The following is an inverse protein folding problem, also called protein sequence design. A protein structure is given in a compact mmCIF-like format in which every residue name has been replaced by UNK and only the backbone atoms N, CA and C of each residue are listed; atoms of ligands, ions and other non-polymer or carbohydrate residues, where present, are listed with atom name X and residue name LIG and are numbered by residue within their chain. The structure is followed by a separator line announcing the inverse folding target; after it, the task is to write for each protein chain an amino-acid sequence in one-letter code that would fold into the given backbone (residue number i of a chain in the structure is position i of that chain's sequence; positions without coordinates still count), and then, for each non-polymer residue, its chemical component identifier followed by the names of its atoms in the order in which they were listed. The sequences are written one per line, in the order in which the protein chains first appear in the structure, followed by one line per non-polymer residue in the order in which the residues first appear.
data_IF_416720353552
#
_entry.id   IF_416720353552
#
_cell.length_a   1.000
_cell.length_b   1.000
_cell.length_c   1.000
_cell.angle_alpha   90.00
_cell.angle_beta   90.00
_cell.angle_gamma   90.00
#
_symmetry.space_group_name_H-M   'P 1'
#
loop_
_entity.id
_entity.type
_entity.pdbx_description
1 polymer ?
#
# COMPACT_ATOMS: atom_id res chain seq x y z
N UNK A 1 28.37 22.53 4.00
CA UNK A 1 27.68 21.30 4.33
C UNK A 1 25.83 21.98 4.65
N UNK A 2 24.56 20.79 4.58
CA UNK A 2 23.44 21.75 5.16
C UNK A 2 23.42 21.28 6.29
N UNK A 3 23.31 22.33 7.37
CA UNK A 3 22.79 22.40 8.89
C UNK A 3 22.08 21.14 9.09
N UNK A 4 22.64 20.66 9.95
CA UNK A 4 22.10 19.59 10.90
C UNK A 4 20.72 19.58 11.36
N UNK A 5 20.66 20.95 11.63
CA UNK A 5 18.69 20.49 11.97
C UNK A 5 18.21 20.85 10.62
N UNK A 6 18.68 21.13 9.89
CA UNK A 6 17.58 20.94 8.90
C UNK A 6 17.27 19.63 7.96
N UNK A 7 18.61 18.29 8.02
CA UNK A 7 18.93 16.90 8.49
C UNK A 7 17.98 16.40 9.36
N UNK A 8 17.78 16.82 10.40
CA UNK A 8 16.69 16.66 11.69
C UNK A 8 15.53 17.01 11.10
N UNK A 9 15.34 17.72 10.95
CA UNK A 9 13.90 18.52 10.53
C UNK A 9 13.63 17.45 9.19
N UNK A 10 14.04 16.88 8.22
CA UNK A 10 14.08 16.39 7.25
C UNK A 10 13.71 15.15 7.56
N UNK A 11 14.69 14.14 8.22
CA UNK A 11 14.36 12.61 8.29
C UNK A 11 12.97 13.15 9.55
N UNK A 12 12.51 13.52 10.18
CA UNK A 12 11.69 13.42 11.54
C UNK A 12 10.25 13.26 10.89
N UNK A 13 10.45 14.80 9.26
CA UNK A 13 9.12 14.86 8.47
C UNK A 13 9.56 13.54 8.41
N UNK A 14 9.91 12.75 6.96
CA UNK A 14 9.68 11.97 6.23
C UNK A 14 9.24 10.83 7.45
N UNK A 15 9.49 9.99 8.84
CA UNK A 15 9.40 9.40 9.32
C UNK A 15 8.20 9.04 9.64
N UNK A 16 7.11 10.67 10.22
CA UNK A 16 6.28 11.11 10.54
C UNK A 16 5.09 10.88 9.20
N UNK A 17 5.65 10.88 8.00
CA UNK A 17 4.94 11.51 6.87
C UNK A 17 4.54 9.75 6.31
N UNK A 18 5.90 9.17 6.18
CA UNK A 18 5.60 7.49 5.88
C UNK A 18 4.65 6.98 6.70
N UNK A 19 4.87 7.41 8.32
CA UNK A 19 4.24 6.34 9.12
C UNK A 19 2.71 6.91 9.22
N UNK A 20 2.33 8.07 8.82
CA UNK A 20 0.70 8.39 8.46
C UNK A 20 0.33 7.41 7.31
N UNK A 21 1.10 7.62 6.56
CA UNK A 21 0.69 6.98 5.02
C UNK A 21 0.19 5.79 5.02
N UNK A 22 1.35 4.54 5.91
CA UNK A 22 1.54 3.31 6.48
C UNK A 22 -0.23 3.26 7.24
N UNK A 23 -0.53 3.92 8.23
CA UNK A 23 -1.55 3.96 9.08
C UNK A 23 -2.48 4.16 8.02
N UNK A 24 -2.70 4.86 7.33
CA UNK A 24 -3.71 5.16 6.26
C UNK A 24 -4.31 4.25 5.29
N UNK A 25 -3.42 3.14 4.65
CA UNK A 25 -3.32 2.14 4.45
C UNK A 25 -4.40 1.27 4.95
N UNK A 26 -3.30 0.70 6.17
CA UNK A 26 -4.28 -0.02 7.04
C UNK A 26 -5.43 -0.24 7.79
N UNK A 27 -5.88 1.59 7.93
CA UNK A 27 -7.14 1.97 8.46
C UNK A 27 -8.30 1.99 7.33
N UNK A 28 -7.92 2.39 5.98
CA UNK A 28 -8.75 1.99 4.78
C UNK A 28 -9.32 0.25 4.74
N UNK A 29 -7.84 -0.64 4.93
CA UNK A 29 -8.44 -2.06 4.92
C UNK A 29 -9.16 -2.46 6.09
N UNK A 30 -8.96 -2.25 7.18
CA UNK A 30 -9.65 -2.17 8.20
C UNK A 30 -11.29 -1.54 8.23
N UNK A 31 -11.25 -0.31 7.40
CA UNK A 31 -12.52 0.21 7.05
C UNK A 31 -13.28 -1.16 6.04
N UNK A 32 -12.43 -1.65 5.32
CA UNK A 32 -13.40 -2.49 4.34
C UNK A 32 -13.72 -3.80 4.89
N UNK A 33 -13.33 -4.28 6.52
CA UNK A 33 -13.36 -5.58 6.94
C UNK A 33 -14.97 -5.05 7.32
N UNK A 34 -15.10 -4.09 7.67
CA UNK A 34 -15.97 -3.51 8.46
C UNK A 34 -17.11 -3.43 7.70
N UNK A 35 -17.20 -2.53 6.32
CA UNK A 35 -18.47 -2.56 5.36
C UNK A 35 -18.38 -3.44 4.98
N UNK A 36 -17.88 -4.78 4.58
CA UNK A 36 -18.11 -6.02 4.16
C UNK A 36 -18.65 -6.98 4.89
N UNK A 37 -18.73 -6.99 6.36
CA UNK A 37 -18.52 -7.74 7.63
C UNK A 37 -17.80 -9.15 7.70
N UNK A 38 -16.50 -8.90 7.40
CA UNK A 38 -15.43 -9.48 7.62
C UNK A 38 -15.04 -9.50 8.97
N UNK A 39 -14.93 -10.31 9.58
CA UNK A 39 -14.56 -10.75 10.66
C UNK A 39 -12.93 -10.12 11.23
N UNK A 40 -12.41 -9.58 12.47
CA UNK A 40 -11.48 -8.93 13.17
C UNK A 40 -11.10 -8.12 12.15
N UNK A 41 -10.03 -7.48 13.14
CA UNK A 41 -9.15 -6.76 12.83
C UNK A 41 -7.49 -7.21 11.77
N UNK A 42 -7.24 -6.93 11.13
CA UNK A 42 -5.35 -7.25 10.34
C UNK A 42 -5.23 -7.80 11.28
N UNK A 43 -4.82 -7.45 12.49
CA UNK A 43 -3.80 -8.04 13.35
C UNK A 43 -4.34 -9.46 14.00
N UNK A 44 -5.55 -9.98 13.84
CA UNK A 44 -6.29 -10.82 13.70
C UNK A 44 -5.81 -12.09 12.84
N UNK A 45 -5.93 -12.06 11.48
CA UNK A 45 -5.63 -12.79 10.69
C UNK A 45 -3.81 -13.67 11.04
N UNK A 46 -4.17 -14.87 11.13
CA UNK A 46 -2.59 -15.80 10.93
C UNK A 46 -2.67 -16.49 9.80
N UNK A 47 -3.75 -17.19 9.14
CA UNK A 47 -3.66 -17.81 8.38
C UNK A 47 -3.21 -16.90 6.28
N UNK A 48 -1.80 -17.28 6.32
CA UNK A 48 -1.50 -17.00 5.15
C UNK A 48 -2.64 -16.93 3.67
N UNK A 49 -3.23 -18.16 3.47
CA UNK A 49 -4.54 -18.40 2.42
C UNK A 49 -5.63 -17.40 2.82
N UNK A 50 -6.07 -16.59 3.90
CA UNK A 50 -7.17 -16.36 4.24
C UNK A 50 -6.69 -14.76 3.87
N UNK A 51 -5.51 -14.27 4.40
CA UNK A 51 -4.82 -12.89 4.14
C UNK A 51 -4.48 -12.52 2.90
N UNK A 52 -3.94 -13.74 1.98
CA UNK A 52 -3.78 -13.31 0.53
C UNK A 52 -5.53 -13.15 -0.30
N UNK A 53 -6.67 -14.10 0.36
CA UNK A 53 -7.72 -14.10 -0.26
C UNK A 53 -8.23 -12.36 0.13
N UNK A 54 -7.98 -11.93 1.09
CA UNK A 54 -9.14 -10.66 1.53
C UNK A 54 -8.19 -9.72 0.88
N UNK A 55 -6.53 -9.51 0.51
CA UNK A 55 -6.18 -8.61 -0.06
C UNK A 55 -6.34 -8.95 -1.34
N UNK A 56 -6.76 -9.57 -1.76
CA UNK A 56 -7.16 -9.84 -3.13
C UNK A 56 -8.67 -8.74 -3.33
N UNK A 57 -9.34 -9.48 -2.78
CA UNK A 57 -10.53 -8.67 -3.20
C UNK A 57 -10.69 -7.27 -2.47
N UNK A 58 -9.66 -6.69 -2.00
CA UNK A 58 -9.55 -5.14 -1.32
C UNK A 58 -8.90 -4.82 -2.47
N UNK A 59 -7.67 -5.10 -2.95
CA UNK A 59 -7.54 -4.56 -4.26
C UNK A 59 -8.15 -4.52 -5.47
N UNK A 60 -9.04 -5.12 -5.47
CA UNK A 60 -9.91 -5.24 -7.28
C UNK A 60 -11.15 -4.38 -6.48
N UNK A 61 -11.65 -3.27 -5.68
CA UNK A 61 -12.67 -3.42 -5.58
C UNK A 61 -12.16 -1.78 -4.95
N UNK A 62 -10.76 -1.42 -4.14
CA UNK A 62 -10.54 -0.38 -3.59
C UNK A 62 -10.31 0.66 -4.95
N UNK A 63 -10.59 1.96 -4.50
CA UNK A 63 -10.68 3.13 -5.26
C UNK A 63 -10.90 4.39 -4.07
N UNK A 64 -10.09 5.52 -4.48
CA UNK A 64 -10.03 6.59 -3.83
C UNK A 64 -11.61 7.13 -3.40
N UNK A 65 -11.62 7.63 -2.80
CA UNK A 65 -13.13 8.70 -1.91
C UNK A 65 -13.82 9.06 -2.82
N UNK A 66 -13.68 9.53 -4.44
CA UNK A 66 -13.60 10.42 -4.68
C UNK A 66 -14.25 9.53 -6.29
N UNK A 67 -14.29 8.39 -5.97
CA UNK A 67 -14.41 7.36 -7.18
C UNK A 67 -13.50 6.94 -7.73
N UNK A 68 -12.30 7.75 -7.73
CA UNK A 68 -11.27 7.40 -8.65
C UNK A 68 -10.40 6.07 -8.41
N UNK A 69 -9.26 5.84 -9.43
CA UNK A 69 -9.25 4.75 -9.59
C UNK A 69 -7.16 5.52 -8.61
N UNK A 70 -6.63 4.75 -8.12
CA UNK A 70 -5.04 4.73 -7.79
C UNK A 70 -3.99 4.85 -8.60
N UNK A 71 -2.89 5.35 -8.66
CA UNK A 71 -1.68 4.89 -9.18
C UNK A 71 -0.98 3.80 -9.03
N UNK A 72 -0.27 3.38 -10.25
CA UNK A 72 0.58 1.83 -9.97
C UNK A 72 1.41 2.20 -8.85
N UNK A 73 2.12 3.38 -8.41
CA UNK A 73 2.81 3.84 -7.26
C UNK A 73 2.22 3.76 -6.37
N UNK A 74 0.92 3.63 -6.28
CA UNK A 74 0.24 3.86 -5.02
C UNK A 74 -0.23 2.17 -4.59
N UNK A 75 -0.06 1.36 -5.17
CA UNK A 75 -0.19 -0.12 -5.39
C UNK A 75 0.97 -0.26 -4.23
N UNK A 76 2.07 -0.19 -5.41
CA UNK A 76 3.25 -0.24 -4.33
C UNK A 76 3.75 0.14 -2.90
N UNK A 77 3.08 1.41 -2.87
CA UNK A 77 3.17 1.85 -1.22
C UNK A 77 2.44 1.29 -0.34
N UNK A 78 1.23 0.95 -1.32
CA UNK A 78 0.32 -0.10 0.00
C UNK A 78 1.19 -1.06 0.44
N UNK A 79 1.70 -1.77 -0.71
CA UNK A 79 2.60 -3.58 -0.45
C UNK A 79 3.48 -2.99 0.86
N UNK A 80 3.85 -1.72 0.88
CA UNK A 80 5.13 -1.74 1.46
C UNK A 80 4.74 -1.53 3.09
N UNK A 81 3.39 -0.45 3.03
CA UNK A 81 2.98 -0.79 4.29
C UNK A 81 2.17 -1.87 4.50
N UNK A 82 1.54 -2.69 4.22
CA UNK A 82 1.24 -3.95 4.98
C UNK A 82 2.57 -4.79 4.97
N UNK A 83 3.32 -5.20 4.40
CA UNK A 83 4.30 -5.61 4.66
C UNK A 83 4.64 -5.09 6.15
N UNK A 84 5.08 -3.73 6.40
CA UNK A 84 5.45 -3.23 7.60
C UNK A 84 4.70 -3.56 8.44
N UNK A 85 3.51 -3.53 8.42
CA UNK A 85 2.28 -3.45 9.61
C UNK A 85 2.69 -5.39 9.84
N UNK A 86 2.28 -6.20 8.61
CA UNK A 86 2.75 -7.56 9.01
C UNK A 86 3.96 -8.04 9.83
N UNK A 87 4.73 -7.67 9.67
CA UNK A 87 6.47 -7.72 9.97
C UNK A 87 6.21 -6.80 11.78
N UNK A 88 5.52 -5.95 11.85
CA UNK A 88 5.55 -4.98 13.28
C UNK A 88 5.39 -6.53 14.52
N UNK A 89 5.61 -5.52 15.67
CA UNK A 89 5.13 -6.34 16.87
C UNK A 89 3.46 -6.34 17.16
N UNK A 90 2.69 -5.99 16.58
CA UNK A 90 1.21 -6.20 16.81
C UNK A 90 0.72 -7.55 15.64
N UNK A 91 0.83 -8.11 14.83
CA UNK A 91 0.66 -8.82 13.79
C UNK A 91 1.16 -10.45 14.15
N UNK A 92 -0.16 -11.32 14.08
CA UNK A 92 -0.16 -12.54 14.19
C UNK A 92 0.62 -13.23 13.42
N UNK A 93 0.55 -12.94 12.01
CA UNK A 93 0.76 -13.56 10.39
C UNK A 93 2.21 -13.81 10.32
N UNK A 94 3.24 -12.78 11.53
CA UNK A 94 4.30 -12.65 10.86
C UNK A 94 5.32 -13.93 10.81
N UNK A 95 6.26 -14.00 9.91
CA UNK A 95 7.08 -13.44 8.90
C UNK A 95 5.99 -13.74 7.88
N UNK A 96 5.62 -12.31 6.72
CA UNK A 96 5.39 -12.26 5.49
C UNK A 96 5.95 -11.20 4.89
N UNK A 97 6.11 -11.91 3.66
CA UNK A 97 6.68 -10.95 2.55
C UNK A 97 5.92 -10.92 1.33
N UNK A 98 5.25 -10.06 1.49
CA UNK A 98 4.13 -10.21 0.23
C UNK A 98 4.68 -9.80 -1.44
N UNK A 99 5.93 -9.14 -0.94
CA UNK A 99 7.15 -9.32 -2.84
C UNK A 99 7.09 -10.49 -3.17
N UNK A 100 7.22 -11.79 -2.40
CA UNK A 100 7.60 -13.05 -2.96
C UNK A 100 6.35 -13.15 -3.66
N UNK A 101 6.40 -13.29 -4.47
CA UNK A 101 4.99 -13.92 -5.86
C UNK A 101 5.50 -15.21 -6.06
N UNK A 102 5.89 -16.17 -5.54
CA UNK A 102 6.10 -17.58 -5.86
C UNK A 102 5.26 -18.05 -4.36
N UNK A 103 5.19 -17.01 -3.21
CA UNK A 103 4.47 -17.53 -2.24
C UNK A 103 2.93 -16.79 -1.82
N UNK A 104 2.80 -16.05 -3.25
CA UNK A 104 1.38 -14.93 -2.72
C UNK A 104 1.38 -15.04 -4.72
N UNK A 105 1.04 -15.97 -5.11
CA UNK A 105 0.84 -16.02 -6.50
C UNK A 105 -0.99 -15.55 -6.91
N UNK A 106 -1.75 -15.80 -5.93
CA UNK A 106 -2.94 -15.09 -6.30
C UNK A 106 -3.08 -13.93 -6.21
N UNK A 107 -2.77 -13.77 -5.09
CA UNK A 107 -2.27 -12.05 -4.74
C UNK A 107 -1.37 -11.07 -6.28
N UNK A 108 -0.46 -11.44 -6.34
CA UNK A 108 0.33 -10.91 -7.78
C UNK A 108 -0.69 -11.35 -9.13
N UNK A 109 -1.33 -12.35 -9.18
CA UNK A 109 -2.29 -11.84 -10.49
C UNK A 109 -3.08 -11.41 -10.34
N UNK A 110 -4.05 -11.24 -9.20
CA UNK A 110 -5.20 -9.98 -9.13
C UNK A 110 -4.49 -9.06 -9.76
N UNK A 111 -3.77 -8.63 -8.46
CA UNK A 111 -2.69 -7.80 -8.53
C UNK A 111 -2.61 -6.77 -9.93
N UNK A 112 -1.74 -7.71 -10.68
CA UNK A 112 -0.96 -7.51 -12.11
C UNK A 112 -2.37 -7.52 -13.44
N UNK A 113 -3.41 -7.84 -12.83
CA UNK A 113 -4.54 -7.84 -13.90
C UNK A 113 -5.04 -6.27 -13.35
N UNK A 114 -5.29 -5.92 -12.06
CA UNK A 114 -5.23 -4.58 -11.86
C UNK A 114 -4.58 -3.56 -12.21
N UNK A 115 -3.32 -3.23 -12.47
CA UNK A 115 -2.41 -2.44 -12.63
C UNK A 115 -2.21 -2.20 -14.39
N UNK A 116 -2.08 -3.61 -14.95
CA UNK A 116 -2.64 -3.85 -16.47
C UNK A 116 -3.55 -3.03 -17.18
N UNK A 117 -4.88 -2.89 -16.28
CA UNK A 117 -6.06 -1.93 -16.66
C UNK A 117 -6.46 -0.92 -16.45
N UNK A 118 -5.56 -0.55 -14.92
CA UNK A 118 -5.41 0.93 -15.21
C UNK A 118 -4.32 1.00 -15.98
N UNK A 119 -2.72 0.87 -16.34
CA UNK A 119 -1.97 1.13 -17.37
C UNK A 119 -2.92 1.54 -18.77
N UNK A 120 -3.99 0.57 -19.20
CA UNK A 120 -4.08 0.56 -20.63
C UNK A 120 -5.15 1.69 -20.33
N UNK A 121 -6.27 2.31 -19.74
CA UNK A 121 -6.73 3.14 -18.96
C UNK A 121 -6.38 4.71 -18.40
N UNK A 122 -4.91 4.66 -18.94
CA UNK A 122 -4.23 6.33 -18.90
C UNK A 122 -3.48 6.14 -17.13
N UNK A 123 -3.89 5.76 -16.76
CA UNK A 123 -2.97 5.91 -14.97
C UNK A 123 -2.37 5.00 -14.61
N UNK A 124 -1.06 5.56 -15.78
CA UNK A 124 0.21 4.84 -15.94
C UNK A 124 1.19 5.39 -14.61
N UNK A 125 2.58 4.36 -14.46
CA UNK A 125 3.39 4.89 -13.88
C UNK A 125 3.61 6.36 -13.85
N UNK A 126 3.27 7.42 -13.54
CA UNK A 126 4.19 8.60 -13.68
C UNK A 126 5.72 8.23 -13.59
N UNK A 127 6.02 8.36 -14.85
CA UNK A 127 7.68 8.64 -14.52
C UNK A 127 8.13 9.79 -13.88
N UNK A 128 9.03 9.58 -13.13
CA UNK A 128 9.21 10.54 -11.81
C UNK A 128 9.52 12.02 -12.50
N UNK A 129 8.65 12.95 -12.07
CA UNK A 129 9.63 14.50 -12.06
C UNK A 129 9.23 15.20 -13.49
N UNK A 130 7.76 15.42 -13.85
CA UNK A 130 7.92 16.63 -14.62
C UNK A 130 9.15 18.29 -14.04
N UNK A 131 9.84 18.15 -14.97
CA UNK A 131 10.87 19.30 -14.47
C UNK A 131 10.82 20.07 -14.53
N UNK A 132 10.99 21.01 -13.29
CA UNK A 132 10.61 22.44 -12.74
C UNK A 132 11.25 23.48 -14.18
N UNK A 133 9.82 23.47 -15.00
CA UNK A 133 10.85 24.73 -15.98
C UNK A 133 10.55 25.58 -15.47
N UNK A 134 11.70 26.18 -15.02
CA UNK A 134 12.11 27.69 -14.77
C UNK A 134 12.52 28.37 -16.16
N UNK A 135 11.12 29.13 -16.32
CA UNK A 135 11.00 30.37 -17.18
C UNK A 135 12.19 31.04 -16.71
N UNK A 136 12.86 31.63 -18.33
CA UNK A 136 13.95 32.71 -18.44
C UNK A 136 14.14 34.25 -17.75
#
# INVERSE_FOLDING_TARGET
SIPEEVIALQRKSVVENTHKSTLNWINQFEKYHKDTNLPGKLSNISDSKQLEEELCKYFTIYRKTNGDEYSVISFQSAINAFNWYFNSKTSKIKPIDLNNKKAHPDFWQTLNRKIKTLSASGYKETNGSDALTIDK
#
